data_IF_531129464792
#
_entry.id   IF_531129464792
#
_cell.length_a   1.000
_cell.length_b   1.000
_cell.length_c   1.000
_cell.angle_alpha   90.00
_cell.angle_beta   90.00
_cell.angle_gamma   90.00
#
_symmetry.space_group_name_H-M   'P 1'
#
loop_
_entity.id
_entity.type
_entity.pdbx_description
1 polymer ?
#
# COMPACT_ATOMS: atom_id res chain seq x y z
N UNK A 1 27.81 0.14 41.42
CA UNK A 1 26.86 -0.02 41.38
C UNK A 1 26.42 -0.36 42.84
N UNK A 2 25.51 0.65 43.59
CA UNK A 2 25.01 -0.14 44.65
C UNK A 2 23.79 -1.14 44.39
N UNK A 3 23.00 -2.15 45.21
CA UNK A 3 21.81 -2.29 45.22
C UNK A 3 20.77 -1.75 44.24
N UNK A 4 20.64 -0.33 45.28
CA UNK A 4 19.18 0.44 45.32
C UNK A 4 19.48 1.33 43.87
N UNK A 5 20.89 1.75 43.28
CA UNK A 5 21.06 2.19 42.07
C UNK A 5 20.86 1.05 41.14
N UNK A 6 20.85 -0.26 41.19
CA UNK A 6 20.54 -1.02 40.45
C UNK A 6 18.85 -1.47 40.03
N UNK A 7 18.44 -1.43 41.51
CA UNK A 7 16.99 -0.92 41.74
C UNK A 7 16.19 -0.04 40.80
N UNK A 8 16.21 1.24 40.91
CA UNK A 8 15.72 2.49 40.33
C UNK A 8 16.38 2.00 38.61
N UNK A 9 17.75 1.83 38.11
CA UNK A 9 18.21 1.49 36.57
C UNK A 9 17.01 0.50 36.29
N UNK A 10 16.27 -0.58 36.42
CA UNK A 10 15.84 -1.65 36.22
C UNK A 10 14.33 -0.73 36.38
N UNK A 11 13.99 -0.37 36.98
CA UNK A 11 12.72 0.49 37.13
C UNK A 11 12.89 1.33 36.14
N UNK A 12 13.75 2.18 35.93
CA UNK A 12 13.16 3.10 34.42
C UNK A 12 13.70 2.71 33.25
N UNK A 13 13.98 1.45 32.91
CA UNK A 13 14.08 0.29 32.33
C UNK A 13 12.69 0.31 31.80
N UNK A 14 12.04 -0.68 32.35
CA UNK A 14 10.52 -1.08 32.52
C UNK A 14 9.82 0.49 32.38
N UNK A 15 10.06 1.32 32.76
CA UNK A 15 8.92 2.12 32.54
C UNK A 15 8.79 2.95 31.36
N UNK A 16 10.43 3.12 30.33
CA UNK A 16 10.78 3.27 29.06
C UNK A 16 9.98 2.06 28.25
N UNK A 17 10.18 1.25 28.77
CA UNK A 17 9.49 -0.32 28.22
C UNK A 17 8.14 -0.21 27.67
N UNK A 18 7.59 -0.15 28.93
CA UNK A 18 6.23 0.54 29.21
C UNK A 18 5.45 1.43 27.99
N UNK A 19 6.51 2.65 28.30
CA UNK A 19 6.13 4.14 27.27
C UNK A 19 6.26 3.40 26.04
N UNK A 20 7.31 2.57 25.37
CA UNK A 20 7.51 2.60 24.29
C UNK A 20 6.19 1.52 23.57
N UNK A 21 5.89 0.69 24.72
CA UNK A 21 4.63 -0.72 24.18
C UNK A 21 3.42 0.65 24.24
N UNK A 22 3.20 1.14 25.18
CA UNK A 22 2.23 2.26 25.31
C UNK A 22 1.77 2.88 23.79
N UNK A 23 3.11 3.67 23.45
CA UNK A 23 3.32 4.25 22.07
C UNK A 23 2.76 3.21 20.99
N UNK A 24 2.95 2.09 20.85
CA UNK A 24 3.04 1.14 19.32
C UNK A 24 1.54 0.79 20.08
N UNK A 25 0.62 0.73 21.01
CA UNK A 25 -0.37 0.27 21.42
C UNK A 25 -1.46 1.33 20.93
N UNK A 26 -1.30 2.14 21.34
CA UNK A 26 -1.96 3.73 21.33
C UNK A 26 -1.94 4.40 19.58
N UNK A 27 -0.91 3.78 18.79
CA UNK A 27 -0.50 4.07 17.62
C UNK A 27 -1.50 3.09 16.60
N UNK A 28 -1.71 1.65 17.44
CA UNK A 28 -2.58 0.29 17.14
C UNK A 28 -4.32 1.02 17.40
N UNK A 29 -4.32 1.41 18.57
CA UNK A 29 -5.39 2.30 18.81
C UNK A 29 -6.37 3.63 18.44
N UNK A 30 -5.40 3.80 17.68
CA UNK A 30 -5.88 5.05 17.05
C UNK A 30 -6.23 4.70 15.81
N UNK A 31 -6.13 3.72 14.99
CA UNK A 31 -6.33 2.70 13.29
C UNK A 31 -7.60 2.14 14.06
N UNK A 32 -7.65 1.61 15.28
CA UNK A 32 -9.36 1.54 15.61
C UNK A 32 -10.10 2.26 15.84
N UNK A 33 -10.09 3.33 16.24
CA UNK A 33 -11.07 4.44 17.33
C UNK A 33 -11.30 5.34 15.98
N UNK A 34 -10.97 5.32 14.95
CA UNK A 34 -11.63 6.30 13.93
C UNK A 34 -13.25 5.70 13.01
N UNK A 35 -13.33 5.12 13.58
CA UNK A 35 -14.49 4.15 12.84
C UNK A 35 -16.10 5.01 12.97
N UNK A 36 -15.77 5.30 14.36
CA UNK A 36 -16.94 6.28 14.79
C UNK A 36 -17.70 7.59 14.82
N UNK A 37 -17.33 8.01 13.75
CA UNK A 37 -17.81 9.11 12.89
C UNK A 37 -18.65 9.42 11.98
N UNK A 38 -18.81 8.02 10.99
CA UNK A 38 -19.58 8.26 10.41
C UNK A 38 -20.13 6.56 9.83
N UNK A 39 -21.58 6.77 10.28
CA UNK A 39 -22.18 5.26 10.25
C UNK A 39 -21.77 4.52 9.03
N UNK A 40 -20.74 3.92 9.05
CA UNK A 40 -20.06 2.70 7.66
C UNK A 40 -19.48 2.00 8.57
N UNK A 41 -19.80 1.03 7.88
CA UNK A 41 -18.69 -0.64 8.52
C UNK A 41 -17.47 -0.28 9.05
N UNK A 42 -17.49 -1.13 10.38
CA UNK A 42 -16.21 -0.86 10.87
C UNK A 42 -15.04 -1.53 9.96
N UNK A 43 -13.86 -1.30 10.05
CA UNK A 43 -12.87 -1.37 9.64
C UNK A 43 -12.37 -2.88 10.36
N UNK A 44 -12.34 -3.81 9.51
CA UNK A 44 -11.54 -5.39 10.53
C UNK A 44 -9.90 -5.08 10.01
N UNK A 45 -9.32 -4.72 10.64
CA UNK A 45 -7.64 -5.03 10.67
C UNK A 45 -7.02 -5.90 11.13
N UNK A 46 -6.52 -7.29 10.17
CA UNK A 46 -6.01 -8.69 10.29
C UNK A 46 -4.45 -8.57 9.91
N UNK A 47 -3.51 -8.72 11.31
CA UNK A 47 -2.52 -9.30 10.84
C UNK A 47 -2.31 -10.53 10.14
N UNK A 48 -1.64 -10.63 8.86
CA UNK A 48 -1.39 -11.30 7.66
C UNK A 48 -0.18 -12.53 8.22
N UNK A 49 0.62 -10.92 8.47
CA UNK A 49 2.25 -11.84 8.50
C UNK A 49 2.99 -10.10 9.54
N UNK A 50 4.11 -10.62 10.22
CA UNK A 50 5.08 -10.28 11.83
C UNK A 50 6.51 -9.40 10.96
N UNK A 51 6.76 -10.19 9.78
CA UNK A 51 8.42 -9.52 9.72
C UNK A 51 8.51 -9.95 8.05
N UNK A 52 8.06 -8.83 6.89
CA UNK A 52 7.48 -7.37 7.39
C UNK A 52 6.04 -7.56 8.08
N UNK A 53 5.84 -6.30 8.63
CA UNK A 53 4.67 -6.50 8.99
C UNK A 53 3.47 -5.98 7.76
N UNK A 54 2.74 -7.63 7.59
CA UNK A 54 1.72 -7.37 6.21
C UNK A 54 0.14 -7.58 7.02
N UNK A 55 -0.72 -6.55 6.39
CA UNK A 55 -2.39 -6.26 7.27
C UNK A 55 -3.05 -6.89 5.97
N UNK A 56 -4.24 -7.40 6.27
CA UNK A 56 -5.72 -7.13 5.47
C UNK A 56 -6.56 -6.08 5.83
N UNK A 57 -7.04 -5.24 5.11
CA UNK A 57 -7.90 -4.47 5.80
C UNK A 57 -9.09 -4.88 5.08
N UNK A 58 -10.41 -5.46 5.52
CA UNK A 58 -11.45 -5.87 4.95
C UNK A 58 -12.48 -4.24 4.80
N UNK A 59 -13.05 -4.26 4.01
CA UNK A 59 -13.93 -3.08 3.67
C UNK A 59 -13.05 -1.96 3.52
N UNK A 60 -12.03 -1.76 2.84
CA UNK A 60 -11.27 -0.72 2.99
C UNK A 60 -12.00 0.19 1.54
N UNK A 61 -13.00 -0.50 0.66
CA UNK A 61 -13.81 -0.07 0.05
C UNK A 61 -15.42 -0.73 -0.06
N UNK A 62 -16.59 -0.13 -0.26
CA UNK A 62 -17.11 -0.49 -0.69
C UNK A 62 -17.55 -1.15 -1.79
N UNK A 63 -18.66 -2.25 -2.59
CA UNK A 63 -18.38 -2.41 -3.82
C UNK A 63 -18.42 -1.61 -5.07
N UNK A 64 -19.64 -0.69 -4.55
CA UNK A 64 -20.02 0.53 -5.84
C UNK A 64 -18.87 1.48 -5.97
N UNK A 65 -17.81 1.54 -4.66
CA UNK A 65 -16.96 2.30 -4.48
C UNK A 65 -15.89 1.24 -6.01
N UNK A 66 -15.62 0.69 -5.84
CA UNK A 66 -14.45 -0.33 -6.61
C UNK A 66 -15.06 -0.51 -7.97
N UNK A 67 -16.34 -0.42 -8.28
CA UNK A 67 -17.18 -0.49 -9.14
C UNK A 67 -16.47 1.15 -9.76
N UNK A 68 -16.85 2.04 -8.84
CA UNK A 68 -17.10 3.74 -9.72
C UNK A 68 -15.60 4.03 -10.29
N UNK A 69 -14.31 3.22 -9.32
CA UNK A 69 -12.73 3.46 -9.66
C UNK A 69 -12.98 3.03 -11.03
N UNK A 70 -13.07 1.33 -10.98
CA UNK A 70 -12.95 0.76 -12.16
C UNK A 70 -13.91 1.80 -13.65
N UNK A 71 -14.93 2.02 -13.02
CA UNK A 71 -15.69 2.70 -14.78
C UNK A 71 -14.79 3.90 -14.78
N UNK A 72 -14.28 4.65 -14.01
CA UNK A 72 -13.57 6.28 -14.28
C UNK A 72 -12.05 5.68 -14.99
N UNK A 73 -11.59 5.24 -14.33
CA UNK A 73 -9.83 4.40 -15.32
C UNK A 73 -10.07 3.52 -16.12
N UNK A 74 -10.60 2.75 -16.22
CA UNK A 74 -10.91 1.81 -17.16
C UNK A 74 -10.81 2.40 -18.84
N UNK A 75 -11.49 3.85 -18.95
CA UNK A 75 -10.95 4.07 -20.51
C UNK A 75 -10.08 4.65 -20.24
N UNK A 76 -8.98 4.75 -19.44
CA UNK A 76 -7.74 5.54 -19.39
C UNK A 76 -6.09 4.63 -19.43
N UNK A 77 -6.66 3.15 -19.26
CA UNK A 77 -5.64 2.46 -18.99
C UNK A 77 -5.00 1.97 -20.60
N UNK A 78 -3.64 2.05 -19.83
CA UNK A 78 -2.67 1.54 -21.29
C UNK A 78 -1.69 0.60 -20.81
N UNK A 79 -1.06 0.25 -21.37
CA UNK A 79 0.11 -0.91 -21.40
C UNK A 79 1.09 -0.32 -20.44
N UNK A 80 1.19 -1.10 -19.31
CA UNK A 80 2.24 -1.09 -17.99
C UNK A 80 3.39 -0.96 -18.40
N UNK A 81 4.08 0.48 -17.70
CA UNK A 81 5.21 0.73 -17.51
C UNK A 81 6.52 0.21 -16.71
N UNK A 82 7.33 0.15 -16.81
CA UNK A 82 8.67 -0.02 -15.96
C UNK A 82 9.61 0.71 -16.01
N UNK A 83 9.63 1.66 -15.50
CA UNK A 83 10.79 2.38 -14.82
C UNK A 83 12.44 1.92 -14.75
N UNK A 84 13.21 2.38 -15.78
CA UNK A 84 14.79 1.87 -15.60
C UNK A 84 15.57 2.88 -15.65
N UNK A 85 17.00 1.95 -16.18
CA UNK A 85 18.37 3.28 -16.56
C UNK A 85 17.33 4.10 -17.73
N UNK A 86 16.62 3.63 -18.85
CA UNK A 86 15.84 4.91 -19.61
C UNK A 86 14.85 5.38 -19.59
N UNK A 87 14.64 5.74 -18.46
CA UNK A 87 13.34 6.38 -18.12
C UNK A 87 11.96 4.94 -18.13
N UNK A 88 10.72 5.54 -17.80
CA UNK A 88 9.70 4.35 -18.24
C UNK A 88 9.33 3.81 -19.92
N UNK A 89 9.44 3.26 -19.70
CA UNK A 89 8.51 1.87 -21.02
C UNK A 89 8.05 0.35 -20.46
N UNK A 90 7.28 -0.04 -21.29
CA UNK A 90 6.46 -1.32 -21.46
C UNK A 90 7.86 -2.17 -21.56
N UNK A 91 7.59 -3.17 -20.43
CA UNK A 91 8.78 -4.21 -20.13
C UNK A 91 8.38 -5.56 -20.22
N UNK A 92 8.83 -6.77 -20.20
CA UNK A 92 8.74 -8.35 -20.64
C UNK A 92 7.89 -8.61 -18.73
N UNK A 93 8.45 -7.97 -18.20
CA UNK A 93 8.63 -7.96 -16.24
C UNK A 93 7.41 -7.53 -15.91
N UNK A 94 6.45 -6.43 -16.55
CA UNK A 94 5.13 -6.17 -16.08
C UNK A 94 4.34 -6.17 -17.22
N UNK A 95 3.66 -7.23 -16.97
CA UNK A 95 2.57 -7.72 -18.80
C UNK A 95 0.96 -6.70 -18.34
N UNK A 96 0.89 -6.22 -17.13
CA UNK A 96 -0.63 -5.72 -17.28
C UNK A 96 -0.75 -4.24 -18.09
N UNK A 97 -1.99 -3.83 -17.38
CA UNK A 97 -2.13 -2.28 -18.15
C UNK A 97 -2.60 -1.42 -16.70
N UNK A 98 -2.27 -0.27 -16.93
CA UNK A 98 -2.71 0.58 -16.09
C UNK A 98 -2.88 2.01 -16.45
N UNK A 99 -3.94 3.02 -15.69
CA UNK A 99 -4.11 3.99 -15.59
C UNK A 99 -3.81 4.83 -13.98
N UNK A 100 -3.42 5.84 -14.66
CA UNK A 100 -3.35 6.82 -13.30
C UNK A 100 -3.99 7.39 -13.02
N UNK A 101 -4.98 7.42 -12.31
CA UNK A 101 -6.30 8.08 -11.81
C UNK A 101 -5.50 9.02 -10.28
N UNK A 102 -5.80 10.64 -10.71
CA UNK A 102 -5.47 11.23 -9.75
C UNK A 102 -6.18 12.88 -10.06
N UNK A 103 -4.07 14.13 -10.47
CA UNK A 103 -4.75 15.06 -10.66
C UNK A 103 -5.83 15.20 -11.27
N UNK A 104 -6.46 15.00 -12.76
CA UNK A 104 -7.25 15.13 -13.35
C UNK A 104 -8.94 14.40 -12.59
N UNK A 105 -9.07 13.88 -11.69
CA UNK A 105 -10.37 13.42 -10.85
C UNK A 105 -10.14 14.94 -10.03
N UNK A 106 -9.12 15.30 -9.28
CA UNK A 106 -9.43 15.59 -7.96
C UNK A 106 -9.09 17.31 -8.19
N UNK A 107 -8.15 17.65 -9.30
CA UNK A 107 -7.94 19.30 -9.44
C UNK A 107 -9.22 19.86 -9.84
N UNK A 108 -10.45 19.32 -9.64
CA UNK A 108 -11.33 20.14 -10.57
C UNK A 108 -12.36 20.83 -9.51
N UNK A 109 -13.21 21.68 -9.86
CA UNK A 109 -14.45 22.76 -9.02
C UNK A 109 -15.01 21.35 -8.08
N UNK A 110 -15.25 20.32 -8.64
CA UNK A 110 -16.18 19.03 -8.16
C UNK A 110 -14.80 17.96 -7.81
N UNK A 111 -14.36 17.05 -6.83
CA UNK A 111 -13.49 16.38 -7.13
C UNK A 111 -13.80 15.17 -6.33
N UNK A 112 -13.49 14.12 -7.03
CA UNK A 112 -14.02 12.93 -7.17
C UNK A 112 -14.29 12.24 -5.21
N UNK A 113 -15.46 11.97 -4.86
CA UNK A 113 -15.71 11.81 -3.55
C UNK A 113 -14.88 10.21 -3.27
N UNK A 114 -14.67 9.01 -3.51
CA UNK A 114 -14.34 7.99 -3.72
C UNK A 114 -12.65 8.28 -3.89
N UNK A 115 -12.33 9.06 -5.04
CA UNK A 115 -10.93 9.29 -4.80
C UNK A 115 -10.08 9.85 -3.27
N UNK A 116 -11.06 11.12 -3.02
CA UNK A 116 -10.70 11.88 -2.13
C UNK A 116 -10.80 10.53 -0.66
N UNK A 117 -11.89 9.93 -0.87
CA UNK A 117 -11.96 9.01 0.30
C UNK A 117 -11.07 8.06 0.57
N UNK A 118 -10.45 7.57 -0.78
CA UNK A 118 -9.11 6.45 -0.54
C UNK A 118 -7.82 7.06 -0.15
N UNK A 119 -7.52 8.39 -0.54
CA UNK A 119 -6.68 9.69 0.25
C UNK A 119 -6.34 9.24 1.60
N UNK A 120 -8.04 9.57 2.57
CA UNK A 120 -8.44 9.97 3.88
C UNK A 120 -8.19 8.62 4.51
N UNK A 121 -8.66 7.62 3.46
CA UNK A 121 -8.03 6.19 4.43
C UNK A 121 -6.47 5.63 4.00
N UNK A 122 -5.99 5.42 3.48
CA UNK A 122 -4.74 5.48 3.45
C UNK A 122 -3.91 6.17 4.50
N UNK A 123 -4.29 7.62 4.72
CA UNK A 123 -3.71 8.77 5.49
C UNK A 123 -3.93 7.97 6.84
N UNK A 124 -5.60 7.40 7.09
CA UNK A 124 -5.69 7.20 8.49
C UNK A 124 -4.92 5.82 9.26
N UNK A 125 -4.86 5.05 7.69
CA UNK A 125 -3.94 3.79 8.14
C UNK A 125 -2.98 3.62 8.19
N UNK A 126 -2.08 4.92 7.48
CA UNK A 126 -0.83 4.86 7.16
C UNK A 126 0.02 5.11 8.25
N UNK A 127 -0.69 6.49 8.89
CA UNK A 127 -0.32 7.63 10.08
C UNK A 127 0.21 8.67 9.32
N UNK A 128 0.79 8.57 8.15
CA UNK A 128 0.82 10.07 7.46
C UNK A 128 0.43 10.74 6.41
N UNK A 129 0.47 11.63 5.96
CA UNK A 129 -0.46 12.80 5.78
C UNK A 129 -1.24 12.53 4.19
N UNK A 130 -2.48 13.10 4.00
CA UNK A 130 -2.75 12.79 2.67
C UNK A 130 -2.25 13.20 1.33
N UNK A 131 -1.52 14.49 1.71
CA UNK A 131 -0.49 14.87 1.11
C UNK A 131 0.77 13.87 0.24
N UNK A 132 1.13 12.96 0.81
CA UNK A 132 1.75 12.09 0.86
C UNK A 132 1.53 11.06 -0.36
N UNK A 133 0.26 11.00 -0.49
CA UNK A 133 -0.11 9.98 -1.49
C UNK A 133 0.09 10.41 -2.74
N UNK A 134 0.82 9.42 -3.30
CA UNK A 134 0.94 9.32 -4.90
C UNK A 134 0.14 9.49 -5.64
N UNK A 135 -0.74 10.10 -6.78
CA UNK A 135 -1.53 9.47 -7.65
C UNK A 135 -1.84 8.00 -7.99
N UNK A 136 -2.75 7.42 -7.71
CA UNK A 136 -3.70 6.29 -7.24
C UNK A 136 -3.75 5.54 -8.54
N UNK A 137 -2.74 4.39 -8.48
CA UNK A 137 -2.81 3.93 -10.27
C UNK A 137 -3.55 2.59 -10.12
N UNK A 138 -4.87 2.19 -11.00
CA UNK A 138 -5.49 1.65 -11.40
C UNK A 138 -4.32 0.30 -12.01
N UNK A 139 -4.62 -0.84 -11.81
CA UNK A 139 -4.06 -2.17 -13.11
C UNK A 139 -4.93 -3.02 -13.06
N UNK A 140 -5.09 -3.82 -14.85
CA UNK A 140 -5.85 -4.83 -14.95
C UNK A 140 -4.81 -5.55 -15.44
N UNK A 141 -5.28 -6.59 -15.33
CA UNK A 141 -4.82 -7.66 -15.79
C UNK A 141 -5.85 -8.75 -16.44
N UNK A 142 -4.95 -9.65 -17.61
CA UNK A 142 -5.64 -10.29 -18.45
C UNK A 142 -5.24 -11.77 -18.19
N UNK A 143 -5.91 -13.06 -18.67
CA UNK A 143 -5.19 -13.88 -18.75
C UNK A 143 -3.79 -14.06 -19.63
N UNK A 144 -3.02 -15.02 -18.81
CA UNK A 144 -1.71 -14.59 -19.12
C UNK A 144 -0.74 -13.49 -18.79
N UNK A 145 -1.16 -13.14 -18.03
CA UNK A 145 -0.98 -11.35 -17.64
C UNK A 145 -0.30 -10.72 -16.41
N UNK A 146 1.03 -10.82 -15.92
CA UNK A 146 1.41 -10.87 -14.27
C UNK A 146 2.86 -9.61 -14.49
N UNK A 147 2.97 -9.19 -13.39
CA UNK A 147 3.90 -8.93 -12.60
C UNK A 147 5.18 -9.33 -11.53
N UNK A 148 6.40 -9.50 -12.28
CA UNK A 148 7.80 -9.96 -11.80
C UNK A 148 7.72 -9.93 -10.66
N UNK A 149 8.88 -10.19 -9.70
CA UNK A 149 9.41 -9.77 -8.27
C UNK A 149 9.78 -8.54 -8.46
N UNK A 150 9.24 -7.77 -7.52
CA UNK A 150 9.85 -6.22 -7.55
C UNK A 150 9.58 -5.76 -6.51
N UNK A 151 10.47 -4.44 -5.79
CA UNK A 151 10.20 -3.51 -4.64
C UNK A 151 9.32 -2.62 -5.27
N UNK A 152 8.26 -2.45 -4.36
CA UNK A 152 7.72 -0.52 -3.92
C UNK A 152 8.27 0.83 -3.79
N UNK A 153 9.43 0.13 -3.31
CA UNK A 153 10.48 1.63 -2.71
C UNK A 153 10.98 1.90 -3.86
N UNK A 154 11.79 2.60 -4.28
CA UNK A 154 12.43 3.09 -5.26
C UNK A 154 14.19 3.12 -5.24
N UNK A 155 14.92 2.34 -5.57
CA UNK A 155 16.20 2.13 -5.56
C UNK A 155 17.00 3.36 -5.73
N UNK A 156 17.64 3.87 -4.65
CA UNK A 156 18.25 5.03 -4.64
C UNK A 156 19.80 4.53 -5.53
N UNK A 157 19.96 3.58 -5.89
CA UNK A 157 21.06 3.49 -7.09
C UNK A 157 20.76 3.72 -8.20
N UNK A 158 19.47 4.27 -8.54
CA UNK A 158 19.06 4.34 -9.96
C UNK A 158 19.08 6.10 -10.27
N UNK A 159 19.55 6.97 -10.59
CA UNK A 159 19.99 7.92 -11.20
C UNK A 159 18.42 9.00 -10.80
N UNK A 160 17.70 7.91 -11.91
CA UNK A 160 16.16 8.75 -11.98
C UNK A 160 14.90 8.38 -10.34
N UNK A 161 15.35 7.58 -9.93
CA UNK A 161 14.37 7.45 -9.09
C UNK A 161 15.54 8.01 -7.45
N UNK A 162 16.59 8.50 -7.62
CA UNK A 162 17.40 8.81 -6.46
C UNK A 162 16.98 10.54 -6.86
N UNK A 163 16.63 11.31 -7.54
CA UNK A 163 16.47 12.85 -8.00
C UNK A 163 14.54 12.47 -7.10
N UNK A 164 13.64 11.63 -8.01
CA UNK A 164 12.21 11.29 -7.64
C UNK A 164 12.00 11.26 -5.91
N UNK A 165 13.18 10.60 -5.06
CA UNK A 165 13.18 10.80 -3.99
C UNK A 165 13.11 11.57 -3.05
N UNK A 166 14.54 12.70 -3.87
CA UNK A 166 14.96 13.88 -3.24
C UNK A 166 14.01 14.90 -3.37
N UNK A 167 13.16 14.64 -4.18
CA UNK A 167 12.05 15.41 -4.50
C UNK A 167 10.61 15.32 -3.97
N UNK A 168 10.60 14.09 -3.77
CA UNK A 168 8.87 13.46 -3.54
C UNK A 168 8.81 12.45 -2.02
N UNK A 169 9.90 12.22 -1.60
CA UNK A 169 10.58 10.87 -0.82
C UNK A 169 10.05 9.79 -1.43
N UNK A 170 10.80 9.16 -0.18
CA UNK A 170 10.75 7.51 -0.68
C UNK A 170 8.89 6.92 -0.57
N UNK A 171 8.98 5.98 -0.95
CA UNK A 171 7.68 4.85 -1.03
C UNK A 171 7.71 4.31 0.40
N UNK A 172 7.33 4.91 1.61
CA UNK A 172 7.01 4.18 2.77
C UNK A 172 6.14 3.12 2.68
N UNK A 173 5.08 3.28 1.89
CA UNK A 173 3.99 2.21 2.55
C UNK A 173 3.01 2.05 1.02
N UNK A 174 2.51 0.82 0.55
CA UNK A 174 1.89 0.71 -0.19
C UNK A 174 0.50 -0.24 0.91
N UNK A 175 -0.16 0.17 -0.20
CA UNK A 175 -2.26 -0.53 0.24
C UNK A 175 -1.90 -1.29 -1.47
N UNK A 176 -2.60 -2.39 -1.91
CA UNK A 176 -3.03 -2.76 -2.66
C UNK A 176 -4.46 -3.46 -2.86
N UNK A 177 -5.54 -2.53 -3.06
CA UNK A 177 -6.79 -2.41 -3.02
C UNK A 177 -7.08 -3.92 -3.94
N UNK A 178 -8.10 -4.79 -3.81
CA UNK A 178 -8.35 -5.70 -4.98
C UNK A 178 -10.18 -5.53 -5.32
N UNK A 179 -10.48 -4.72 -6.60
CA UNK A 179 -11.31 -4.07 -7.06
C UNK A 179 -11.88 -4.86 -7.26
N UNK A 180 -11.93 -6.60 -7.75
CA UNK A 180 -13.31 -7.55 -8.06
C UNK A 180 -12.47 -8.22 -7.14
N UNK A 181 -13.28 -9.72 -7.02
CA UNK A 181 -12.97 -11.19 -6.81
C UNK A 181 -12.46 -11.78 -8.30
N UNK A 182 -11.32 -12.34 -7.64
CA UNK A 182 -10.78 -13.70 -8.46
C UNK A 182 -10.72 -15.11 -8.19
N UNK A 183 -11.27 -15.63 -8.99
CA UNK A 183 -11.83 -17.36 -8.23
C UNK A 183 -10.18 -17.93 -7.62
N UNK A 184 -9.62 -18.70 -6.55
CA UNK A 184 -8.50 -18.70 -5.84
C UNK A 184 -7.36 -19.00 -7.10
N UNK A 185 -7.98 -20.45 -7.88
CA UNK A 185 -7.16 -21.38 -8.72
C UNK A 185 -6.93 -20.72 -9.98
N UNK A 186 -7.84 -19.36 -10.52
CA UNK A 186 -7.09 -18.62 -11.48
C UNK A 186 -6.27 -18.03 -11.34
N UNK A 187 -5.27 -18.01 -10.13
CA UNK A 187 -4.05 -17.23 -9.80
C UNK A 187 -4.38 -15.49 -10.16
N UNK A 188 -3.70 -14.71 -9.94
CA UNK A 188 -3.42 -13.30 -10.20
C UNK A 188 -3.23 -12.90 -8.77
N UNK A 189 -2.73 -13.64 -7.80
CA UNK A 189 -1.97 -13.42 -6.17
C UNK A 189 -0.98 -12.35 -5.95
N UNK A 190 -1.17 -12.15 -4.68
CA UNK A 190 -0.10 -11.43 -4.47
C UNK A 190 0.69 -12.23 -3.74
N UNK A 191 2.13 -12.68 -4.47
CA UNK A 191 3.12 -13.58 -3.74
C UNK A 191 4.42 -12.83 -3.40
N UNK A 192 4.31 -13.35 -1.87
CA UNK A 192 5.88 -12.64 -1.22
C UNK A 192 7.04 -13.70 -1.12
N UNK A 193 7.61 -13.76 -1.64
CA UNK A 193 8.79 -15.01 -2.25
C UNK A 193 9.80 -15.13 -1.39
N UNK A 194 10.25 -14.13 -0.37
CA UNK A 194 10.97 -13.75 0.50
C UNK A 194 11.01 -14.58 2.35
N UNK A 195 9.23 -14.88 2.04
CA UNK A 195 8.47 -14.86 3.18
C UNK A 195 8.15 -15.95 2.89
N UNK A 196 7.84 -16.55 1.47
CA UNK A 196 6.79 -17.65 1.30
C UNK A 196 5.12 -17.53 1.35
N UNK A 197 4.82 -16.31 1.32
CA UNK A 197 3.59 -16.52 1.62
C UNK A 197 2.67 -15.47 0.41
N UNK A 198 1.67 -16.36 0.26
CA UNK A 198 0.81 -15.54 -0.59
C UNK A 198 -0.64 -15.12 -0.71
N UNK A 199 -1.31 -14.19 -1.12
CA UNK A 199 -2.50 -13.63 -0.46
C UNK A 199 -3.13 -13.15 -1.74
N UNK A 200 -4.79 -13.08 -1.53
CA UNK A 200 -5.69 -12.91 -2.29
C UNK A 200 -6.68 -12.20 -1.55
N UNK A 201 -6.92 -11.10 -1.75
CA UNK A 201 -8.57 -10.07 -1.11
C UNK A 201 -9.50 -10.37 -2.04
N UNK A 202 -10.51 -10.28 -1.14
CA UNK A 202 -11.92 -10.02 -1.87
C UNK A 202 -11.82 -8.85 -1.96
N UNK A 203 -13.11 -8.40 -3.56
CA UNK A 203 -13.82 -7.22 -3.44
C UNK A 203 -13.65 -5.90 -2.27
N UNK A 204 -13.03 -5.07 -2.29
CA UNK A 204 -13.20 -3.62 -1.55
C UNK A 204 -12.06 -4.27 -0.19
N UNK A 205 -11.42 -5.20 -0.47
CA UNK A 205 -10.36 -5.27 0.47
C UNK A 205 -8.58 -5.02 0.12
N UNK A 206 -7.94 -4.71 1.15
CA UNK A 206 -6.39 -4.57 0.79
C UNK A 206 -5.86 -4.85 1.47
N UNK A 207 -4.51 -5.43 1.15
CA UNK A 207 -3.36 -5.63 1.52
C UNK A 207 -2.68 -4.44 1.88
N UNK A 208 -1.85 -4.39 2.90
CA UNK A 208 -1.26 -3.13 3.46
C UNK A 208 0.35 -3.42 4.00
N UNK A 209 1.35 -2.67 3.47
CA UNK A 209 2.79 -3.34 4.24
C UNK A 209 3.23 -1.68 4.25
N UNK A 210 5.17 -2.08 4.91
CA UNK A 210 5.88 -1.19 5.03
C UNK A 210 6.82 -1.56 3.96
N UNK A 211 7.09 -0.65 2.94
CA UNK A 211 8.59 -1.07 2.28
C UNK A 211 9.76 -0.38 2.74
N UNK A 212 9.50 0.13 4.15
CA UNK A 212 10.62 0.77 4.83
C UNK A 212 10.36 0.41 6.51
N UNK A 213 11.85 -0.28 6.83
CA UNK A 213 11.98 -0.30 8.57
C UNK A 213 13.12 0.47 8.96
N UNK A 214 12.45 1.51 10.02
CA UNK A 214 13.87 2.00 10.45
C UNK A 214 14.95 2.41 9.47
N UNK A 215 13.80 3.56 8.77
CA UNK A 215 14.41 4.78 7.63
C UNK A 215 15.44 3.68 6.64
N UNK A 216 15.20 2.48 6.88
CA UNK A 216 16.25 1.37 5.58
C UNK A 216 14.94 0.61 5.07
N UNK A 217 15.26 0.37 3.46
CA UNK A 217 14.54 -0.47 2.42
C UNK A 217 14.17 -2.44 3.00
N UNK A 218 13.08 -2.72 3.25
CA UNK A 218 13.08 -3.94 4.12
C UNK A 218 12.85 -4.43 2.89
N UNK A 219 14.03 -5.78 2.74
CA UNK A 219 14.32 -6.98 1.46
C UNK A 219 13.35 -7.39 1.40
N UNK A 220 12.28 -7.82 2.86
CA UNK A 220 10.87 -9.06 2.62
C UNK A 220 10.22 -8.50 1.90
N UNK A 221 9.85 -7.22 1.67
CA UNK A 221 8.44 -6.69 0.96
C UNK A 221 8.97 -7.10 -0.59
N UNK A 222 9.78 -8.13 -1.12
CA UNK A 222 9.84 -8.65 -2.47
C UNK A 222 8.10 -9.33 -3.01
N UNK A 223 7.41 -8.66 -3.85
CA UNK A 223 6.57 -9.18 -4.11
C UNK A 223 6.28 -9.53 -5.31
N UNK A 224 5.42 -10.10 -6.04
CA UNK A 224 4.84 -10.29 -6.91
C UNK A 224 3.46 -10.47 -7.69
N UNK A 225 2.61 -9.99 -8.73
CA UNK A 225 1.59 -10.33 -8.77
C UNK A 225 1.43 -11.34 -10.27
N UNK A 226 1.07 -13.03 -9.22
CA UNK A 226 1.29 -14.24 -10.09
C UNK A 226 0.11 -14.05 -11.53
N UNK A 227 1.00 -14.95 -12.17
CA UNK A 227 0.02 -15.22 -13.59
C UNK A 227 -1.38 -15.33 -13.10
N UNK A 228 -2.45 -14.23 -14.01
CA UNK A 228 -3.86 -14.53 -13.96
C UNK A 228 -3.99 -15.53 -15.11
N UNK A 229 -5.04 -16.45 -14.87
CA UNK A 229 -5.34 -18.25 -15.61
C UNK A 229 -6.29 -17.68 -16.31
N UNK A 230 -8.27 -17.08 -16.20
CA UNK A 230 -8.66 -16.98 -16.31
C UNK A 230 -9.45 -15.83 -15.74
N UNK A 231 -10.34 -15.17 -17.11
CA UNK A 231 -10.83 -14.12 -16.22
C UNK A 231 -10.38 -12.38 -16.54
N UNK A 232 -10.51 -11.31 -15.33
CA UNK A 232 -10.50 -10.17 -15.45
C UNK A 232 -9.63 -9.79 -13.96
N UNK A 233 -8.65 -9.43 -13.86
CA UNK A 233 -8.14 -9.19 -12.52
C UNK A 233 -8.39 -7.43 -12.36
N UNK A 234 -8.79 -6.97 -11.64
CA UNK A 234 -8.85 -5.60 -11.04
C UNK A 234 -8.34 -4.91 -9.68
N UNK A 235 -6.95 -3.98 -9.72
CA UNK A 235 -6.49 -3.68 -8.62
C UNK A 235 -6.41 -2.35 -8.62
N UNK A 236 -5.34 -1.90 -6.92
CA UNK A 236 -5.47 -0.47 -6.64
C UNK A 236 -4.05 -0.52 -6.39
N UNK A 237 -3.39 0.27 -6.60
CA UNK A 237 -2.09 1.13 -5.75
C UNK A 237 -2.40 1.92 -4.93
N UNK A 238 -2.11 1.85 -3.47
CA UNK A 238 -1.93 3.59 -3.38
C UNK A 238 -0.81 3.89 -2.96
N UNK A 239 0.13 4.40 -3.13
CA UNK A 239 1.31 4.72 -2.58
C UNK A 239 1.89 5.68 -1.86
N UNK A 240 2.39 5.75 -0.33
CA UNK A 240 2.62 6.70 0.51
C UNK A 240 3.46 7.10 0.79
N UNK A 241 4.74 8.44 0.49
CA UNK A 241 5.37 8.36 0.51
C UNK A 241 5.95 9.28 2.20
N UNK A 242 7.40 9.12 2.28
CA UNK A 242 7.20 10.10 3.55
C UNK A 242 7.32 11.64 3.47
N UNK A 243 7.49 11.77 2.26
CA UNK A 243 7.31 13.64 2.05
C UNK A 243 6.26 13.57 1.54
N UNK A 244 5.44 14.90 1.35
CA UNK A 244 4.49 15.53 0.56
C UNK A 244 4.89 15.35 -0.95
N UNK A 245 4.01 14.46 -2.23
CA UNK A 245 4.06 14.80 -3.44
C UNK A 245 3.83 15.65 -4.23
N UNK A 246 4.77 16.09 -4.91
CA UNK A 246 4.64 17.68 -5.21
C UNK A 246 4.59 17.23 -7.07
N UNK A 247 4.52 15.71 -7.44
CA UNK A 247 4.60 15.64 -9.12
C UNK A 247 6.00 15.23 -9.52
#
# INVERSE_FOLDING_TARGET
MNQKQLIIFFLLVILLVTIFLKKDILKFRNIQHFSNLDNKKEFIVEKLHSNPDIFLIKNFLTEEECDHIIKIGDPHIKRSEVCGKGGSKPHKSRTSMTAHIGKKFLNNSNPDKVLLGILKKASQYGGLPEENVEPIQLVRYHPGQYFNKHYDYLDRKIHHYARNIEKNGQREQTFFVYLNNVPDKEGGKTHFPKIGKTFQGKKGEAIFWRNMVNGKEDKNTLHSGTELKNGIKYGLNVWVRDKKYIG
#
